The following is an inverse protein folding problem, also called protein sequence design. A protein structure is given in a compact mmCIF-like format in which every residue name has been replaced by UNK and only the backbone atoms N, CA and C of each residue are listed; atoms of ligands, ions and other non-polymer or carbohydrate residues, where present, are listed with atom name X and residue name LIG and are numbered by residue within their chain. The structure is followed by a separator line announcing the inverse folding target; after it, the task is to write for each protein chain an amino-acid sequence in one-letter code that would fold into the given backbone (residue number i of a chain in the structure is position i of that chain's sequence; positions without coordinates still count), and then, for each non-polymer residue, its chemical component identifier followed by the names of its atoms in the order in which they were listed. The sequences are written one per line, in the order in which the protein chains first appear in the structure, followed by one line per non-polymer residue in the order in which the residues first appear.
data_IF_889794005700
#
_entry.id   IF_889794005700
#
_cell.length_a   1.000
_cell.length_b   1.000
_cell.length_c   1.000
_cell.angle_alpha   90.00
_cell.angle_beta   90.00
_cell.angle_gamma   90.00
#
_symmetry.space_group_name_H-M   'P 1'
#
loop_
_entity.id
_entity.type
_entity.pdbx_description
1 polymer ?
#
# COMPACT_ATOMS: atom_id res chain seq x y z
N UNK A 1 -5.53 12.96 -27.43
CA UNK A 1 -4.70 11.59 -27.01
C UNK A 1 -5.84 10.56 -26.92
N UNK A 2 -5.18 9.41 -27.81
CA UNK A 2 -5.78 8.45 -27.43
C UNK A 2 -5.87 7.38 -25.80
N UNK A 3 -6.73 8.41 -24.67
CA UNK A 3 -6.60 6.91 -23.59
C UNK A 3 -6.73 5.88 -23.57
N UNK A 4 -5.85 5.22 -23.78
CA UNK A 4 -5.67 3.23 -23.84
C UNK A 4 -6.53 3.08 -22.88
N UNK A 5 -7.29 2.04 -22.86
CA UNK A 5 -7.77 1.75 -21.59
C UNK A 5 -7.13 1.15 -20.76
N UNK A 6 -6.06 0.46 -20.84
CA UNK A 6 -5.08 -0.49 -20.86
C UNK A 6 -3.93 0.35 -19.50
N UNK A 7 -3.90 1.31 -19.26
CA UNK A 7 -2.87 2.44 -18.89
C UNK A 7 -3.11 4.14 -18.46
N UNK A 8 -3.50 4.35 -17.29
CA UNK A 8 -4.01 5.13 -16.67
C UNK A 8 -2.92 6.41 -16.09
N UNK A 9 -2.27 7.54 -16.10
CA UNK A 9 -1.13 8.46 -15.34
C UNK A 9 -1.81 8.39 -14.25
N UNK A 10 -1.46 8.74 -12.72
CA UNK A 10 -1.60 8.63 -11.26
C UNK A 10 -2.55 10.74 -11.75
N UNK A 11 -2.27 11.18 -12.39
CA UNK A 11 -3.15 12.84 -12.64
C UNK A 11 -3.96 12.48 -13.02
N UNK A 12 -4.44 11.29 -13.92
CA UNK A 12 -5.81 11.04 -14.19
C UNK A 12 -6.68 10.28 -13.62
N UNK A 13 -6.29 9.80 -11.94
CA UNK A 13 -7.23 8.97 -11.17
C UNK A 13 -7.37 9.42 -9.66
N UNK A 14 -8.54 9.06 -9.34
CA UNK A 14 -9.35 9.23 -8.09
C UNK A 14 -9.49 8.19 -7.55
N UNK A 15 -9.82 8.30 -5.71
CA UNK A 15 -10.10 7.18 -5.14
C UNK A 15 -11.88 6.65 -5.90
N UNK A 16 -12.57 7.22 -6.83
CA UNK A 16 -13.42 6.16 -7.58
C UNK A 16 -13.08 5.45 -8.39
N UNK A 17 -11.65 5.43 -9.34
CA UNK A 17 -11.24 4.42 -9.99
C UNK A 17 -10.75 3.17 -9.62
N UNK A 18 -10.93 3.19 -8.16
CA UNK A 18 -10.46 1.76 -7.61
C UNK A 18 -10.64 0.58 -8.24
N UNK A 19 -11.99 0.33 -8.64
CA UNK A 19 -12.42 -0.67 -9.55
C UNK A 19 -11.77 -1.53 -10.70
N UNK A 20 -10.91 -0.32 -11.16
CA UNK A 20 -10.03 -0.06 -12.89
C UNK A 20 -8.85 -0.61 -12.11
N UNK A 21 -8.11 0.49 -11.14
CA UNK A 21 -6.13 0.80 -10.67
C UNK A 21 -5.81 0.19 -9.56
N UNK A 22 -6.92 -0.99 -8.64
CA UNK A 22 -6.44 -1.34 -7.06
C UNK A 22 -6.91 0.07 -6.24
N UNK A 23 -6.38 -0.17 -4.75
CA UNK A 23 -6.10 0.28 -3.75
C UNK A 23 -5.10 1.27 -3.90
N UNK A 24 -3.97 0.83 -4.53
CA UNK A 24 -2.92 1.30 -4.13
C UNK A 24 -2.85 2.48 -5.45
N UNK A 25 -3.29 1.58 -6.35
CA UNK A 25 -3.44 2.72 -7.95
C UNK A 25 -4.11 3.94 -7.55
N UNK A 26 -5.55 3.87 -6.76
CA UNK A 26 -6.15 4.68 -6.38
C UNK A 26 -5.56 5.74 -5.82
N UNK A 27 -4.87 5.40 -4.46
CA UNK A 27 -4.82 6.05 -3.34
C UNK A 27 -3.71 6.78 -4.02
N UNK A 28 -2.58 6.88 -4.84
CA UNK A 28 -1.50 7.90 -5.86
C UNK A 28 -2.27 8.38 -6.26
N UNK A 29 -3.39 7.96 -7.54
CA UNK A 29 -4.01 8.86 -7.52
C UNK A 29 -4.94 10.10 -6.87
N UNK A 30 -5.08 9.92 -5.82
CA UNK A 30 -6.02 10.89 -5.09
C UNK A 30 -4.43 11.29 -4.29
N UNK A 31 -3.53 11.14 -3.82
CA UNK A 31 -2.35 11.57 -2.95
C UNK A 31 -2.04 12.68 -4.76
N UNK A 32 -1.96 12.86 -6.09
CA UNK A 32 -1.76 13.46 -6.87
C UNK A 32 -2.17 14.48 -6.34
N UNK A 33 -4.00 14.30 -6.79
CA UNK A 33 -4.84 15.11 -7.02
C UNK A 33 -4.77 16.27 -5.49
N UNK A 34 -4.42 15.83 -4.86
CA UNK A 34 -4.41 16.29 -3.38
C UNK A 34 -2.95 17.30 -3.22
N UNK A 35 -2.39 17.56 -4.42
CA UNK A 35 -0.84 18.47 -4.73
C UNK A 35 0.02 17.54 -3.67
N UNK A 36 0.17 16.39 -3.58
CA UNK A 36 1.25 15.98 -2.79
C UNK A 36 2.39 15.77 -3.42
N UNK A 37 3.68 15.74 -3.07
CA UNK A 37 4.60 15.82 -3.81
C UNK A 37 4.68 13.83 -4.15
N UNK A 38 4.24 13.54 -4.83
CA UNK A 38 4.50 12.13 -5.61
C UNK A 38 5.17 11.60 -6.80
N UNK A 39 6.13 10.77 -6.53
CA UNK A 39 6.82 9.93 -7.26
C UNK A 39 6.08 10.25 -9.06
N UNK A 40 5.92 10.60 -9.98
CA UNK A 40 5.36 10.40 -11.43
C UNK A 40 5.11 8.91 -11.57
N UNK A 41 4.07 8.16 -12.15
CA UNK A 41 3.97 6.69 -12.16
C UNK A 41 2.03 7.20 -13.10
N UNK A 42 2.15 5.78 -13.57
CA UNK A 42 0.73 5.39 -13.85
C UNK A 42 0.41 3.99 -13.79
N UNK A 43 -0.55 3.35 -13.72
CA UNK A 43 -1.49 2.14 -13.32
C UNK A 43 -1.65 1.21 -14.69
N UNK A 44 -1.35 0.01 -14.97
CA UNK A 44 -1.28 -1.09 -15.81
C UNK A 44 -2.86 -1.43 -15.52
N UNK A 45 -4.01 -1.30 -15.73
CA UNK A 45 -5.73 -1.29 -15.27
C UNK A 45 -5.87 -2.52 -15.21
N UNK A 46 -6.87 -3.03 -14.48
CA UNK A 46 -7.49 -4.47 -14.56
C UNK A 46 -7.67 -4.68 -15.77
N UNK A 47 -8.32 -4.04 -16.74
CA UNK A 47 -8.61 -4.08 -18.19
C UNK A 47 -7.39 -4.62 -19.42
N UNK A 48 -6.14 -4.36 -18.64
CA UNK A 48 -5.03 -4.87 -19.22
C UNK A 48 -4.66 -5.99 -18.86
N UNK A 49 -5.25 -6.54 -17.70
CA UNK A 49 -5.24 -7.94 -17.05
C UNK A 49 -6.32 -8.69 -17.38
N UNK A 50 -7.44 -8.80 -17.48
CA UNK A 50 -8.27 -9.00 -18.21
C UNK A 50 -7.68 -9.41 -19.58
N UNK A 51 -7.58 -8.48 -20.67
CA UNK A 51 -7.52 -8.65 -21.90
C UNK A 51 -6.19 -9.65 -22.00
N UNK A 52 -4.74 -9.90 -21.28
CA UNK A 52 -3.80 -10.91 -20.96
C UNK A 52 -4.40 -12.13 -20.92
N UNK A 53 -5.34 -12.44 -19.90
CA UNK A 53 -5.83 -13.01 -19.53
C UNK A 53 -6.60 -14.28 -20.72
N UNK A 54 -7.58 -13.30 -21.07
CA UNK A 54 -8.42 -14.04 -22.21
C UNK A 54 -7.65 -14.22 -23.50
N UNK A 55 -6.75 -13.60 -23.71
CA UNK A 55 -5.66 -14.40 -24.69
C UNK A 55 -4.33 -15.33 -24.76
N UNK A 56 -4.23 -15.02 -22.75
CA UNK A 56 -3.90 -16.46 -22.09
C UNK A 56 -4.30 -18.06 -22.12
N UNK A 57 -6.21 -17.67 -21.96
CA UNK A 57 -6.77 -18.82 -21.18
C UNK A 57 -8.26 -18.50 -21.77
N UNK A 58 -8.55 -18.38 -22.89
CA UNK A 58 -9.68 -18.47 -23.81
C UNK A 58 -10.83 -18.99 -23.16
N UNK A 59 -10.66 -19.87 -22.96
CA UNK A 59 -11.74 -20.92 -22.23
C UNK A 59 -11.67 -20.75 -20.97
N UNK A 60 -10.82 -20.09 -20.45
CA UNK A 60 -11.38 -19.44 -18.30
C UNK A 60 -11.15 -21.15 -17.41
N UNK A 61 -10.25 -21.78 -17.70
CA UNK A 61 -9.70 -22.72 -17.61
C UNK A 61 -8.92 -22.95 -15.94
N UNK A 62 -7.79 -21.70 -15.99
CA UNK A 62 -7.60 -21.06 -15.12
C UNK A 62 -8.54 -21.00 -13.97
N UNK A 63 -9.63 -19.62 -13.80
CA UNK A 63 -10.38 -19.18 -12.67
C UNK A 63 -11.41 -20.48 -12.52
N UNK A 64 -11.30 -21.54 -13.44
CA UNK A 64 -12.60 -22.25 -13.17
C UNK A 64 -11.60 -23.66 -12.26
N UNK A 65 -10.43 -23.84 -12.46
CA UNK A 65 -9.65 -24.98 -11.73
C UNK A 65 -9.28 -24.32 -10.29
N UNK A 66 -9.05 -22.65 -10.20
CA UNK A 66 -9.23 -22.46 -8.70
C UNK A 66 -10.15 -22.38 -8.41
N UNK A 67 -11.47 -21.58 -8.86
CA UNK A 67 -12.58 -21.65 -8.29
C UNK A 67 -13.15 -23.36 -7.42
N UNK A 68 -13.00 -24.59 -8.13
CA UNK A 68 -12.95 -25.56 -7.62
C UNK A 68 -12.15 -26.15 -6.33
N UNK A 69 -10.80 -25.41 -6.41
CA UNK A 69 -10.33 -25.33 -4.85
C UNK A 69 -10.99 -25.22 -3.12
N UNK A 70 -10.44 -26.46 -2.32
CA UNK A 70 -11.21 -26.07 -0.95
C UNK A 70 -9.67 -25.19 -0.20
N UNK A 71 -10.01 -24.31 0.37
CA UNK A 71 -9.22 -23.82 0.71
C UNK A 71 -8.30 -24.03 2.10
N UNK A 72 -8.62 -25.63 2.48
CA UNK A 72 -7.74 -25.88 3.33
C UNK A 72 -6.84 -26.74 2.86
N UNK A 73 -6.67 -27.19 1.34
CA UNK A 73 -5.97 -28.66 1.21
C UNK A 73 -4.85 -27.74 0.05
N UNK A 74 -4.03 -27.47 0.86
CA UNK A 74 -2.83 -26.50 0.11
C UNK A 74 -1.95 -27.43 -0.57
N UNK A 75 -1.56 -28.52 -0.84
CA UNK A 75 -1.07 -29.31 -1.37
C UNK A 75 -2.00 -29.88 -2.89
N UNK A 76 -3.15 -29.49 -3.01
CA UNK A 76 -4.35 -29.48 -4.17
C UNK A 76 -4.06 -28.23 -4.39
N UNK A 77 -3.83 -27.42 -3.93
CA UNK A 77 -3.99 -25.75 -4.34
C UNK A 77 -2.30 -25.45 -5.29
N UNK A 78 -1.17 -25.75 -4.26
CA UNK A 78 0.08 -26.08 -4.79
C UNK A 78 -0.30 -26.57 -6.22
N UNK A 79 -0.52 -27.56 -6.18
CA UNK A 79 -0.13 -28.41 -8.00
C UNK A 79 -1.03 -27.89 -9.03
N UNK A 80 -2.06 -27.37 -8.39
CA UNK A 80 -2.80 -26.49 -9.47
C UNK A 80 -2.13 -25.03 -9.50
N UNK A 81 -2.00 -24.22 -8.74
CA UNK A 81 -1.38 -22.77 -8.84
C UNK A 81 0.28 -22.98 -9.60
N UNK A 82 1.08 -23.61 -9.23
CA UNK A 82 2.04 -24.20 -9.83
C UNK A 82 2.39 -24.22 -11.25
N UNK A 83 1.57 -24.84 -12.05
CA UNK A 83 1.69 -24.94 -13.42
C UNK A 83 1.17 -23.83 -14.22
N UNK A 84 -0.24 -22.99 -13.25
CA UNK A 84 -0.50 -21.93 -13.67
C UNK A 84 0.51 -20.46 -13.79
N UNK A 85 0.98 -20.40 -12.74
CA UNK A 85 2.22 -19.28 -12.39
C UNK A 85 3.06 -19.27 -13.49
N UNK A 86 3.93 -20.93 -13.28
CA UNK A 86 4.22 -20.22 -14.36
C UNK A 86 4.39 -21.00 -16.15
N UNK A 87 3.05 -20.63 -16.52
CA UNK A 87 2.30 -20.40 -17.81
C UNK A 87 1.91 -19.34 -17.79
N UNK A 88 1.55 -18.12 -16.76
CA UNK A 88 1.33 -16.80 -17.12
C UNK A 88 3.19 -16.38 -16.76
N UNK A 89 3.93 -16.30 -16.14
CA UNK A 89 5.09 -16.15 -16.27
C UNK A 89 5.60 -15.76 -17.72
N UNK A 90 5.93 -17.51 -18.47
CA UNK A 90 6.05 -17.69 -19.77
C UNK A 90 5.33 -16.96 -20.53
N UNK A 91 4.04 -16.20 -20.83
CA UNK A 91 3.18 -15.98 -21.64
C UNK A 91 3.87 -14.41 -22.13
N UNK A 92 2.97 -14.06 -23.69
CA UNK A 92 3.20 -13.07 -23.92
C UNK A 92 2.18 -12.15 -23.61
N UNK A 93 2.58 -10.95 -23.71
CA UNK A 93 1.55 -9.69 -23.47
C UNK A 93 0.92 -9.62 -24.88
N UNK A 94 -0.24 -9.22 -24.91
CA UNK A 94 -0.87 -8.81 -26.54
C UNK A 94 -0.67 -7.63 -26.84
N UNK A 95 -0.17 -7.00 -28.34
CA UNK A 95 0.87 -6.23 -28.66
C UNK A 95 0.39 -4.67 -28.04
N UNK A 96 -1.15 -4.49 -27.82
CA UNK A 96 -2.17 -3.37 -27.55
C UNK A 96 -1.25 -2.95 -25.93
N UNK A 97 -1.43 -3.87 -25.42
CA UNK A 97 -0.96 -4.18 -23.65
C UNK A 97 0.48 -3.12 -23.30
N UNK A 98 1.15 -4.09 -24.12
CA UNK A 98 3.07 -4.30 -24.42
C UNK A 98 3.22 -2.81 -24.66
N UNK A 99 2.59 -2.40 -25.80
CA UNK A 99 2.87 -0.88 -26.36
C UNK A 99 2.77 0.23 -25.27
N UNK A 100 1.46 0.04 -24.96
CA UNK A 100 0.70 1.00 -23.90
C UNK A 100 1.84 0.98 -22.77
N UNK A 101 1.96 -0.08 -22.00
CA UNK A 101 3.10 0.27 -21.20
C UNK A 101 4.14 0.71 -21.22
N UNK A 102 4.86 -0.18 -22.27
CA UNK A 102 6.44 0.94 -23.13
C UNK A 102 6.12 2.04 -23.77
N UNK A 103 5.36 2.30 -23.91
CA UNK A 103 4.81 3.75 -24.26
C UNK A 103 5.14 4.97 -23.31
N UNK A 104 4.12 4.43 -21.93
CA UNK A 104 4.22 4.91 -21.12
C UNK A 104 5.48 5.06 -20.32
N UNK A 105 6.04 4.23 -20.24
CA UNK A 105 7.63 4.01 -19.08
C UNK A 105 8.85 5.11 -20.59
N UNK A 106 8.40 5.40 -21.79
CA UNK A 106 9.23 6.04 -21.94
C UNK A 106 8.86 7.64 -21.71
N UNK A 107 7.66 7.88 -21.60
CA UNK A 107 6.91 9.19 -20.70
C UNK A 107 8.04 9.31 -19.64
N UNK A 108 7.62 8.74 -18.69
CA UNK A 108 8.76 8.91 -17.23
C UNK A 108 10.18 8.92 -17.88
N UNK A 109 10.37 7.77 -18.67
CA UNK A 109 11.75 8.24 -18.87
C UNK A 109 12.15 9.18 -19.75
N UNK A 110 12.17 9.96 -19.76
CA UNK A 110 11.62 11.74 -20.92
C UNK A 110 11.87 12.82 -19.85
N UNK A 111 11.43 12.28 -18.29
CA UNK A 111 11.22 13.38 -17.82
C UNK A 111 12.32 12.87 -16.32
N UNK A 112 13.35 12.17 -16.35
CA UNK A 112 13.98 11.24 -15.66
C UNK A 112 15.37 12.61 -15.46
N UNK A 113 15.67 12.82 -13.98
CA UNK A 113 17.23 13.52 -13.62
C UNK A 113 18.47 12.88 -14.13
N UNK A 114 18.65 11.72 -14.49
CA UNK A 114 19.60 11.24 -15.25
C UNK A 114 19.46 11.05 -16.66
N UNK A 115 19.98 12.08 -17.43
CA UNK A 115 19.95 12.20 -18.84
C UNK A 115 20.38 10.64 -19.32
N UNK A 116 19.85 10.20 -19.91
CA UNK A 116 20.72 8.74 -21.09
C UNK A 116 20.79 7.26 -20.54
N UNK A 117 20.41 7.40 -19.18
CA UNK A 117 19.92 6.31 -18.14
C UNK A 117 18.42 5.58 -18.56
N UNK A 118 17.70 4.79 -18.58
CA UNK A 118 16.31 4.12 -18.82
C UNK A 118 16.45 4.60 -16.71
N UNK A 119 14.94 5.26 -16.52
CA UNK A 119 14.55 5.77 -15.26
C UNK A 119 14.28 4.36 -14.54
N UNK A 120 14.35 4.35 -12.74
CA UNK A 120 14.23 3.42 -12.59
C UNK A 120 13.08 3.20 -11.68
N UNK A 121 12.09 2.57 -11.69
CA UNK A 121 10.66 2.17 -11.61
C UNK A 121 10.29 1.14 -10.24
N UNK A 122 9.24 1.22 -9.39
CA UNK A 122 9.03 0.09 -8.52
C UNK A 122 7.67 -0.23 -9.56
N UNK A 123 7.44 -1.52 -9.39
CA UNK A 123 6.32 -2.52 -10.34
C UNK A 123 5.67 -3.13 -9.17
N UNK A 124 4.43 -2.66 -8.60
CA UNK A 124 4.26 -2.75 -7.46
C UNK A 124 2.33 -3.47 -7.80
N UNK A 125 1.92 -4.75 -7.06
CA UNK A 125 0.47 -5.20 -7.58
C UNK A 125 -0.43 -4.04 -6.86
N UNK A 126 -1.94 -3.76 -7.24
CA UNK A 126 -2.49 -3.13 -6.86
C UNK A 126 -3.59 -3.65 -6.76
N UNK A 127 -4.12 -5.09 -6.07
CA UNK A 127 -5.98 -5.63 -6.17
C UNK A 127 -7.02 -4.62 -5.71
N UNK A 128 -7.92 -5.25 -6.82
CA UNK A 128 -9.15 -4.31 -6.29
C UNK A 128 -9.74 -5.02 -5.29
N UNK A 129 -9.68 -6.19 -4.82
CA UNK A 129 -9.72 -6.75 -3.55
C UNK A 129 -9.19 -6.40 -2.24
N UNK A 130 -8.06 -5.67 -2.26
CA UNK A 130 -6.57 -5.41 -1.44
C UNK A 130 -7.03 -4.56 -0.01
N UNK A 131 -8.44 -3.95 0.13
CA UNK A 131 -8.86 -3.29 1.48
C UNK A 131 -10.37 -3.17 1.07
N UNK A 132 -11.04 -4.69 1.14
CA UNK A 132 -12.14 -4.80 1.92
C UNK A 132 -12.23 -4.70 3.29
N UNK A 133 -13.31 -4.00 4.42
CA UNK A 133 -12.91 -3.28 5.24
C UNK A 133 -12.43 -4.43 6.18
N UNK A 134 -12.08 -5.67 5.94
CA UNK A 134 -12.13 -6.90 6.63
C UNK A 134 -11.20 -8.02 5.91
N UNK A 135 -10.26 -7.36 4.86
CA UNK A 135 -9.53 -8.66 4.06
C UNK A 135 -7.90 -7.58 3.78
N UNK A 136 -7.08 -7.90 4.72
CA UNK A 136 -6.04 -7.38 4.46
C UNK A 136 -5.13 -8.20 3.37
N UNK A 137 -5.18 -7.58 2.26
CA UNK A 137 -3.98 -8.96 1.54
C UNK A 137 -2.49 -8.10 1.52
N UNK A 138 -2.52 -7.38 2.68
CA UNK A 138 -1.37 -6.84 2.73
C UNK A 138 0.34 -7.96 2.91
N UNK A 139 1.12 -7.92 2.25
CA UNK A 139 2.37 -8.95 2.14
C UNK A 139 1.91 -9.80 1.41
N UNK A 140 0.87 -9.94 0.62
CA UNK A 140 0.37 -11.74 -0.32
C UNK A 140 0.85 -10.89 -1.86
N UNK A 141 1.27 -10.25 -1.89
CA UNK A 141 1.58 -9.78 -3.85
C UNK A 141 2.89 -9.00 -3.83
N UNK A 142 3.44 -9.67 -4.73
CA UNK A 142 4.76 -9.14 -4.93
C UNK A 142 4.92 -7.72 -5.49
N UNK A 143 6.12 -6.84 -4.74
CA UNK A 143 6.61 -5.69 -5.00
C UNK A 143 8.13 -6.17 -6.11
N UNK A 144 8.05 -5.55 -6.95
CA UNK A 144 9.90 -5.49 -7.72
C UNK A 144 10.60 -4.17 -7.76
N UNK A 145 11.29 -3.53 -6.76
CA UNK A 145 12.21 -2.22 -7.31
C UNK A 145 13.19 -2.36 -7.75
N UNK A 146 13.92 -0.85 -8.38
CA UNK A 146 14.77 -0.88 -8.83
C UNK A 146 14.64 -1.44 -10.62
N UNK A 147 13.37 -1.70 -11.04
CA UNK A 147 13.55 -2.17 -12.49
C UNK A 147 14.00 -0.85 -13.77
N UNK A 148 14.64 -1.35 -14.16
CA UNK A 148 15.32 -0.42 -15.55
C UNK A 148 15.10 -1.36 -16.82
N UNK A 149 14.60 -0.30 -17.95
CA UNK A 149 14.28 -0.83 -19.13
C UNK A 149 12.98 -1.52 -19.42
N UNK A 150 12.35 -1.16 -21.02
CA UNK A 150 10.81 -1.04 -21.44
C UNK A 150 10.11 -3.36 -21.13
N UNK A 151 11.80 -3.88 -21.29
CA UNK A 151 11.04 -5.29 -21.46
C UNK A 151 11.53 -6.18 -19.90
N UNK A 152 12.23 -5.39 -19.19
CA UNK A 152 12.04 -6.06 -18.00
C UNK A 152 10.95 -5.71 -16.72
N UNK A 153 10.51 -4.48 -17.67
CA UNK A 153 9.26 -3.63 -17.16
C UNK A 153 8.37 -4.27 -17.56
N UNK A 154 7.91 -4.82 -18.44
CA UNK A 154 6.93 -5.89 -18.95
C UNK A 154 7.17 -7.26 -18.23
N UNK A 155 7.70 -7.73 -18.20
CA UNK A 155 8.23 -8.68 -17.36
C UNK A 155 8.06 -9.00 -16.13
N UNK A 156 8.28 -8.25 -15.17
CA UNK A 156 7.91 -7.63 -13.83
C UNK A 156 6.06 -7.39 -13.41
N UNK A 157 5.68 -6.77 -14.71
CA UNK A 157 4.46 -6.31 -14.58
C UNK A 157 3.17 -7.74 -14.67
N UNK A 158 3.92 -8.75 -15.92
CA UNK A 158 3.61 -10.15 -15.77
C UNK A 158 3.98 -11.01 -14.29
N UNK A 159 5.17 -10.77 -13.68
CA UNK A 159 5.10 -11.47 -12.64
C UNK A 159 4.26 -10.79 -11.20
N UNK A 160 3.90 -9.61 -11.31
CA UNK A 160 2.41 -9.03 -10.68
C UNK A 160 1.84 -10.11 -10.85
N UNK A 161 1.21 -9.81 -11.95
CA UNK A 161 -0.17 -10.96 -12.44
C UNK A 161 0.27 -12.35 -11.71
N UNK A 162 1.22 -12.69 -11.81
CA UNK A 162 1.43 -14.23 -11.41
C UNK A 162 1.31 -14.32 -9.79
N UNK A 163 1.72 -13.23 -9.32
CA UNK A 163 1.86 -13.77 -7.59
C UNK A 163 0.32 -13.20 -7.20
N UNK A 164 -0.81 -13.14 -8.05
CA UNK A 164 -1.69 -13.12 -7.56
C UNK A 164 -2.44 -14.88 -7.74
N UNK A 165 -1.74 -15.88 -8.20
CA UNK A 165 -1.97 -17.21 -7.98
C UNK A 165 -1.04 -17.83 -7.32
N UNK A 166 -0.19 -17.17 -6.27
CA UNK A 166 0.73 -17.88 -5.10
C UNK A 166 -0.35 -18.71 -4.19
N UNK A 167 0.33 -19.50 -3.86
CA UNK A 167 -0.14 -20.64 -2.65
C UNK A 167 -1.09 -19.99 -1.80
N UNK A 168 -0.59 -19.06 -1.10
CA UNK A 168 -1.16 -18.00 -0.46
C UNK A 168 -2.03 -17.11 -0.39
N UNK A 169 -2.02 -16.52 -2.12
CA UNK A 169 -2.97 -15.76 -2.27
C UNK A 169 -4.20 -16.29 -2.76
N UNK A 170 -3.93 -17.55 -3.05
CA UNK A 170 -5.10 -18.49 -3.77
C UNK A 170 -6.03 -18.92 -2.07
N UNK A 171 -5.09 -19.84 -1.23
CA UNK A 171 -5.54 -20.22 -0.27
C UNK A 171 -6.20 -18.91 0.78
N UNK A 172 -5.53 -17.86 0.38
CA UNK A 172 -6.34 -16.75 1.29
C UNK A 172 -7.89 -16.13 0.70
N UNK A 173 -7.80 -16.40 -0.30
CA UNK A 173 -9.20 -16.13 -1.30
C UNK A 173 -10.34 -17.17 -1.11
N UNK A 174 -9.76 -18.12 -1.52
CA UNK A 174 -11.02 -19.36 -1.53
C UNK A 174 -11.11 -19.21 0.24
N UNK A 175 -10.09 -19.03 1.36
CA UNK A 175 -11.20 -18.53 2.55
C UNK A 175 -12.11 -18.15 3.37
N UNK A 176 -12.16 -16.73 2.22
CA UNK A 176 -12.80 -15.86 1.89
C UNK A 176 -13.87 -15.99 0.99
N UNK A 177 -14.09 -16.90 0.37
CA UNK A 177 -15.31 -17.55 -0.43
C UNK A 177 -15.20 -16.46 -1.76
N UNK A 178 -13.93 -16.05 -2.17
CA UNK A 178 -14.02 -14.62 -2.91
C UNK A 178 -13.84 -15.45 -4.61
N UNK A 179 -14.40 -14.70 -5.18
CA UNK A 179 -15.30 -15.41 -6.62
C UNK A 179 -14.02 -15.35 -7.15
N UNK A 180 -13.65 -16.30 -8.34
CA UNK A 180 -12.53 -16.05 -9.40
C UNK A 180 -12.61 -15.19 -10.54
N UNK A 181 -14.60 -14.63 -11.01
CA UNK A 181 -14.75 -14.53 -12.22
C UNK A 181 -14.85 -12.97 -12.33
N UNK A 182 -14.31 -12.04 -11.34
CA UNK A 182 -14.09 -10.35 -10.72
C UNK A 182 -12.97 -10.32 -10.30
N UNK A 183 -12.35 -11.34 -10.23
CA UNK A 183 -10.67 -10.93 -9.52
C UNK A 183 -9.97 -10.55 -10.72
N UNK A 184 -9.52 -9.43 -10.72
CA UNK A 184 -8.62 -8.54 -11.13
C UNK A 184 -7.59 -7.92 -10.43
N UNK A 185 -5.95 -7.49 -11.08
CA UNK A 185 -5.53 -6.93 -10.23
C UNK A 185 -4.86 -6.15 -11.55
N UNK A 186 -4.27 -4.54 -10.86
CA UNK A 186 -3.79 -3.61 -11.46
C UNK A 186 -2.34 -3.92 -11.00
N UNK A 187 -1.46 -3.36 -11.95
CA UNK A 187 0.14 -3.05 -11.14
C UNK A 187 0.20 -1.30 -11.24
N UNK A 188 0.83 -0.90 -10.52
CA UNK A 188 1.31 0.27 -10.11
C UNK A 188 2.68 0.32 -10.80
N UNK A 189 3.08 0.84 -11.82
CA UNK A 189 4.45 1.54 -12.27
C UNK A 189 4.71 2.96 -11.86
N UNK A 190 5.96 3.28 -10.75
CA UNK A 190 6.05 4.06 -10.40
C UNK A 190 7.74 4.78 -10.43
N UNK A 191 8.06 5.87 -10.39
CA UNK A 191 9.63 6.66 -11.09
C UNK A 191 9.86 6.44 -9.15
N UNK A 192 11.15 4.97 -9.29
CA UNK A 192 11.91 5.23 -8.23
C UNK A 192 12.70 6.37 -8.19
N UNK A 193 12.79 6.95 -6.58
CA UNK A 193 13.76 7.75 -6.21
C UNK A 193 15.40 7.37 -5.08
N UNK A 194 16.05 7.84 -5.61
CA UNK A 194 17.62 7.66 -4.98
C UNK A 194 17.17 8.58 -3.97
N UNK A 195 16.97 7.26 -2.14
CA UNK A 195 16.82 8.26 -1.19
C UNK A 195 18.08 8.34 -0.28
N UNK A 196 18.19 9.17 0.42
CA UNK A 196 18.96 9.36 1.90
C UNK A 196 18.54 8.56 2.71
N UNK A 197 16.59 9.33 2.99
CA UNK A 197 16.45 8.43 3.70
C UNK A 197 15.34 8.33 3.56
N UNK A 198 14.25 6.96 4.17
CA UNK A 198 12.79 6.64 3.67
C UNK A 198 12.55 6.01 5.56
N UNK A 199 11.04 6.57 5.20
CA UNK A 199 10.48 5.69 6.12
C UNK A 199 8.74 5.78 6.43
N UNK A 200 8.21 5.55 7.32
CA UNK A 200 6.31 5.94 7.78
C UNK A 200 6.43 6.88 8.78
N UNK A 201 4.96 7.62 8.26
CA UNK A 201 4.60 8.26 9.19
C UNK A 201 3.23 8.15 9.43
N UNK A 202 3.07 8.22 10.57
CA UNK A 202 1.19 8.08 10.85
C UNK A 202 0.86 9.18 11.57
N UNK A 203 -0.55 9.86 11.16
CA UNK A 203 -1.01 10.75 11.36
C UNK A 203 -1.80 10.60 12.59
N UNK A 204 -1.38 9.46 13.09
CA UNK A 204 -2.26 9.46 15.20
C UNK A 204 -1.18 8.59 15.50
N UNK A 205 -1.00 8.34 17.03
CA UNK A 205 -0.74 7.47 17.27
C UNK A 205 -0.52 6.41 17.10
N UNK A 206 0.19 5.05 16.48
CA UNK A 206 -0.02 3.93 16.52
C UNK A 206 -0.27 2.73 17.59
N UNK A 207 0.70 3.62 18.76
CA UNK A 207 0.64 2.75 20.53
C UNK A 207 -0.43 3.34 20.94
N UNK A 208 -1.04 4.31 21.23
CA UNK A 208 -1.57 5.10 21.88
C UNK A 208 -3.22 5.40 21.33
N UNK A 209 -2.99 5.68 20.20
CA UNK A 209 -4.39 6.09 19.76
C UNK A 209 -5.01 7.66 19.43
N UNK A 210 -3.02 8.49 20.00
CA UNK A 210 -3.80 9.67 19.77
C UNK A 210 -3.70 10.59 18.79
N UNK A 211 -4.70 11.36 18.29
CA UNK A 211 -4.99 11.84 17.17
C UNK A 211 -4.26 13.29 17.27
N UNK A 212 -3.49 14.11 18.26
CA UNK A 212 -3.04 15.05 18.17
C UNK A 212 -1.61 15.30 17.50
N UNK A 213 -0.93 14.22 17.70
CA UNK A 213 0.57 13.62 17.41
C UNK A 213 0.51 13.02 15.43
N UNK A 214 1.30 13.41 15.39
CA UNK A 214 2.63 12.91 14.00
C UNK A 214 3.44 11.82 14.51
N UNK A 215 3.66 10.33 14.53
CA UNK A 215 4.48 9.76 14.62
C UNK A 215 5.53 9.10 13.24
N UNK A 216 6.75 9.29 13.16
CA UNK A 216 7.89 9.17 12.80
C UNK A 216 8.05 7.85 12.61
N UNK A 217 8.66 7.20 11.60
CA UNK A 217 10.14 6.42 11.39
C UNK A 217 10.86 6.53 10.51
N UNK A 218 11.80 6.09 10.50
CA UNK A 218 12.67 6.72 9.68
C UNK A 218 13.92 5.63 9.70
N UNK A 219 14.57 5.45 8.40
CA UNK A 219 15.73 5.04 8.40
C UNK A 219 16.87 5.56 6.94
N UNK A 220 18.29 4.84 7.17
CA UNK A 220 19.00 5.32 6.10
C UNK A 220 18.53 4.52 4.74
N UNK A 221 18.63 4.71 3.52
CA UNK A 221 18.41 4.12 2.40
C UNK A 221 17.16 4.12 1.86
N UNK A 222 16.31 2.80 1.18
CA UNK A 222 14.92 2.55 0.90
C UNK A 222 14.31 1.86 1.76
N UNK A 223 12.96 2.79 1.78
CA UNK A 223 11.70 2.01 3.06
C UNK A 223 11.86 0.45 3.43
N UNK A 224 12.55 -0.02 2.10
CA UNK A 224 12.14 -1.69 2.05
C UNK A 224 12.45 -2.36 3.36
N UNK A 225 13.56 -1.89 4.08
CA UNK A 225 14.21 -2.63 5.12
C UNK A 225 13.54 -1.93 6.43
N UNK A 226 12.56 -1.02 6.60
CA UNK A 226 11.17 -0.89 7.59
C UNK A 226 10.38 -2.01 7.63
N UNK A 227 9.85 -2.09 6.11
CA UNK A 227 8.61 -3.14 5.86
C UNK A 227 9.29 -4.56 6.06
N UNK A 228 10.48 -4.59 5.87
CA UNK A 228 11.05 -5.96 5.95
C UNK A 228 11.57 -6.62 7.66
N UNK A 229 11.73 -5.02 8.29
CA UNK A 229 11.79 -5.18 10.38
C UNK A 229 13.06 -5.33 10.00
N UNK A 230 14.21 -5.68 8.92
CA UNK A 230 15.56 -5.71 9.18
C UNK A 230 16.64 -4.19 9.57
N UNK A 231 16.01 -3.24 10.22
CA UNK A 231 16.37 -2.08 10.42
C UNK A 231 15.42 -1.75 11.96
N UNK A 232 16.15 -1.15 13.06
CA UNK A 232 15.45 -0.07 13.94
C UNK A 232 15.50 1.08 13.88
N UNK A 233 14.45 1.32 13.59
CA UNK A 233 14.10 2.96 12.58
C UNK A 233 14.57 3.91 13.85
N UNK A 234 15.19 5.19 13.28
CA UNK A 234 14.97 6.64 14.55
C UNK A 234 13.38 6.88 14.74
N UNK A 235 12.99 6.90 15.69
CA UNK A 235 11.57 7.46 16.37
C UNK A 235 11.39 8.93 16.99
N UNK A 236 10.61 9.52 16.01
CA UNK A 236 10.02 10.97 16.58
C UNK A 236 8.67 11.13 16.74
N UNK A 237 8.06 11.96 17.91
CA UNK A 237 6.52 12.18 18.27
C UNK A 237 6.68 13.58 18.14
N UNK A 238 5.72 13.86 17.58
CA UNK A 238 5.75 15.75 17.12
C UNK A 238 4.62 15.77 17.22
N UNK A 239 3.92 17.04 18.12
CA UNK A 239 2.45 17.76 18.45
C UNK A 239 2.02 18.31 17.18
N UNK A 240 1.11 17.67 15.89
CA UNK A 240 0.40 19.01 15.10
C UNK A 240 -0.24 19.92 15.93
N UNK A 241 -0.43 20.16 17.02
CA UNK A 241 -0.55 21.76 17.47
C UNK A 241 -0.14 22.57 17.66
N UNK A 242 1.20 22.25 18.57
CA UNK A 242 2.48 23.22 18.70
C UNK A 242 3.92 22.82 17.75
N UNK A 243 4.26 21.95 16.92
CA UNK A 243 4.83 21.22 16.22
C UNK A 243 6.14 20.91 16.81
N UNK A 244 5.87 20.82 18.51
CA UNK A 244 7.12 20.55 18.85
C UNK A 244 7.50 19.43 18.85
N UNK A 245 8.56 18.64 18.79
CA UNK A 245 9.28 17.25 18.73
C UNK A 245 9.13 16.73 20.32
N UNK A 246 8.19 15.93 20.78
CA UNK A 246 7.77 15.91 22.00
C UNK A 246 8.45 14.61 22.23
N UNK A 247 9.67 13.82 21.56
CA UNK A 247 9.84 12.79 21.57
C UNK A 247 10.76 12.45 20.65
N UNK A 248 12.14 12.23 20.73
CA UNK A 248 13.22 11.71 19.99
C UNK A 248 13.93 10.52 20.19
N UNK A 249 14.03 9.33 19.47
CA UNK A 249 14.68 8.10 19.82
C UNK A 249 15.49 7.71 18.93
N UNK A 250 16.85 8.34 18.75
CA UNK A 250 17.87 8.11 17.63
C UNK A 250 17.95 6.14 17.63
N UNK A 251 17.99 5.31 17.10
CA UNK A 251 18.46 4.37 16.82
C UNK A 251 19.92 4.07 15.81
N UNK A 252 20.45 2.59 16.43
CA UNK A 252 21.71 1.84 15.75
C UNK A 252 21.56 1.65 14.68
N UNK A 253 21.06 2.16 13.23
CA UNK A 253 20.62 1.72 12.30
C UNK A 253 22.07 0.76 11.69
N UNK A 254 21.83 -0.74 12.10
CA UNK A 254 23.13 -1.42 11.15
C UNK A 254 23.03 -1.91 10.16
N UNK A 255 22.01 -1.57 9.63
CA UNK A 255 21.39 -2.08 8.28
C UNK A 255 20.65 -1.02 7.12
N UNK A 256 21.00 -1.27 6.07
CA UNK A 256 20.69 -0.54 5.28
C UNK A 256 20.13 -1.09 3.62
N UNK A 257 19.12 -0.70 3.05
CA UNK A 257 18.59 -1.34 1.78
C UNK A 257 19.22 -0.14 0.66
N UNK A 258 19.90 -0.95 -0.10
CA UNK A 258 20.04 0.03 -1.16
C UNK A 258 20.03 -0.57 -2.85
N UNK A 259 19.91 0.40 -3.64
CA UNK A 259 19.66 -0.21 -5.29
C UNK A 259 20.27 -1.11 -5.06
N UNK A 260 20.65 -2.25 -6.17
CA UNK A 260 21.02 -3.28 -6.53
C UNK A 260 21.87 -2.32 -7.77
N UNK A 261 23.25 -2.39 -7.73
CA UNK A 261 23.76 -1.79 -9.27
C UNK A 261 24.12 -2.59 -10.24
N UNK A 262 23.70 -3.83 -10.10
CA UNK A 262 23.44 -4.62 -11.42
C UNK A 262 21.92 -4.11 -12.22
N UNK A 263 20.95 -3.42 -11.50
CA UNK A 263 20.16 -2.35 -12.17
C UNK A 263 18.83 -3.69 -12.04
N UNK A 264 18.35 -3.80 -10.94
CA UNK A 264 17.56 -4.72 -10.60
C UNK A 264 17.24 -5.27 -9.05
N UNK A 265 16.35 -4.48 -8.32
CA UNK A 265 16.29 -5.24 -6.90
C UNK A 265 16.88 -4.28 -6.06
N UNK A 266 17.50 -4.87 -4.94
CA UNK A 266 17.92 -4.38 -3.44
C UNK A 266 19.29 -4.80 -3.10
N UNK A 267 19.87 -4.58 -2.75
CA UNK A 267 21.21 -4.38 -1.95
C UNK A 267 21.12 -4.51 -0.55
N UNK A 268 21.19 -5.28 0.07
CA UNK A 268 21.26 -5.43 1.93
C UNK A 268 22.66 -5.07 1.92
N UNK A 269 23.26 -3.75 2.95
CA UNK A 269 24.33 -3.94 3.37
C UNK A 269 24.40 -3.27 4.60
N UNK A 270 25.28 -3.58 5.41
CA UNK A 270 25.93 -2.37 6.80
C UNK A 270 25.90 -1.25 6.05
N UNK A 271 25.24 -0.31 7.26
CA UNK A 271 25.30 1.45 7.39
C UNK A 271 26.78 1.21 7.78
N UNK A 272 27.72 2.04 7.27
CA UNK A 272 28.61 2.76 7.60
C UNK A 272 28.79 2.89 9.38
N UNK A 273 29.71 2.92 10.18
CA UNK A 273 30.04 3.25 11.24
C UNK A 273 29.75 3.98 11.85
N UNK A 274 30.46 5.28 10.95
CA UNK A 274 30.09 6.77 11.30
C UNK A 274 28.87 7.80 11.38
N UNK A 275 27.67 6.73 10.43
CA UNK A 275 26.55 6.76 10.28
C UNK A 275 25.26 6.17 11.10
N UNK A 276 26.03 4.99 12.01
CA UNK A 276 24.82 4.09 12.46
C UNK A 276 23.96 4.73 13.79
N UNK A 277 24.81 5.64 14.25
CA UNK A 277 24.18 6.52 15.87
C UNK A 277 23.86 7.81 15.21
N UNK A 278 23.69 8.68 13.99
CA UNK A 278 23.31 9.43 13.82
C UNK A 278 21.90 9.77 13.15
N UNK A 279 21.12 10.81 13.58
CA UNK A 279 20.20 10.74 13.23
C UNK A 279 19.47 10.95 11.88
N UNK A 280 18.85 10.18 10.98
CA UNK A 280 18.26 10.39 9.39
C UNK A 280 17.84 11.02 8.66
N UNK A 281 17.30 12.24 10.07
CA UNK A 281 16.17 13.41 9.47
C UNK A 281 17.05 14.45 10.44
N UNK A 282 16.29 15.61 9.61
CA UNK A 282 16.41 17.16 10.40
C UNK A 282 15.44 17.48 11.06
N UNK A 283 15.47 18.50 11.93
CA UNK A 283 14.53 19.49 12.31
C UNK A 283 13.49 19.38 11.57
N UNK A 284 13.93 20.38 10.20
CA UNK A 284 13.29 21.06 9.08
C UNK A 284 12.97 19.87 8.32
N UNK A 285 13.12 18.89 8.20
CA UNK A 285 12.71 17.43 7.49
C UNK A 285 11.40 16.89 8.41
N UNK A 286 11.65 16.91 9.81
CA UNK A 286 10.50 16.69 10.39
C UNK A 286 9.03 17.35 10.42
N UNK A 287 9.56 18.86 10.41
CA UNK A 287 8.30 19.50 10.40
C UNK A 287 7.84 19.71 9.28
N UNK A 288 8.41 19.55 7.95
CA UNK A 288 7.82 19.35 6.65
C UNK A 288 7.39 18.03 6.32
N UNK A 289 7.42 17.02 6.76
CA UNK A 289 7.17 15.83 6.73
C UNK A 289 5.90 15.63 7.63
N UNK A 290 5.62 15.94 8.69
CA UNK A 290 4.06 17.11 9.64
C UNK A 290 3.52 17.66 8.75
N UNK A 291 3.94 18.20 8.11
CA UNK A 291 3.27 19.46 7.14
C UNK A 291 2.36 18.66 6.33
N UNK A 292 2.88 17.76 5.48
CA UNK A 292 2.74 16.89 4.48
C UNK A 292 1.55 16.03 5.09
N UNK A 293 2.09 15.43 6.45
CA UNK A 293 1.11 14.12 6.92
C UNK A 293 -0.06 15.30 7.12
N UNK A 294 -0.26 16.43 7.50
CA UNK A 294 -1.51 16.82 8.16
C UNK A 294 -2.64 17.52 6.96
N UNK A 295 -1.44 17.89 5.77
CA UNK A 295 -2.09 18.02 4.73
C UNK A 295 -2.91 16.60 3.92
N UNK A 296 -2.50 15.56 3.64
CA UNK A 296 -2.63 14.33 3.33
C UNK A 296 -3.83 13.94 3.89
N UNK A 297 -4.05 14.20 5.37
CA UNK A 297 -4.93 13.99 6.59
C UNK A 297 -6.13 14.67 6.64
N UNK A 298 -5.89 16.09 6.05
CA UNK A 298 -7.07 16.81 5.70
C UNK A 298 -7.79 16.96 4.69
N UNK A 299 -6.88 16.33 3.77
CA UNK A 299 -8.00 15.88 2.82
C UNK A 299 -8.66 14.71 2.32
N UNK A 300 -8.16 13.09 3.07
CA UNK A 300 -8.70 11.84 3.06
C UNK A 300 -9.84 12.15 4.67
N UNK A 301 -9.92 13.08 5.22
CA UNK A 301 -10.77 13.65 6.89
C UNK A 301 -10.54 12.26 7.57
N UNK A 302 -9.26 11.58 7.34
CA UNK A 302 -9.06 10.42 8.33
C UNK A 302 -7.77 9.90 8.28
N UNK A 303 -7.37 9.76 9.55
CA UNK A 303 -5.59 9.35 9.85
C UNK A 303 -5.54 8.51 9.31
N UNK A 304 -4.12 8.94 8.49
CA UNK A 304 -3.55 7.75 7.39
C UNK A 304 -1.89 7.36 8.15
N UNK A 305 -1.81 6.89 7.22
CA UNK A 305 -0.40 5.44 7.57
C UNK A 305 -0.14 5.76 5.85
N UNK A 306 1.21 7.06 6.15
CA UNK A 306 1.88 7.19 4.63
C UNK A 306 3.40 6.72 4.60
N UNK A 307 3.85 6.02 3.42
CA UNK A 307 4.65 5.54 3.17
C UNK A 307 5.85 7.31 2.72
N UNK A 308 7.15 7.56 2.66
CA UNK A 308 8.04 8.43 2.56
C UNK A 308 8.88 8.65 2.01
N UNK A 309 9.71 9.03 1.44
CA UNK A 309 11.36 8.93 1.39
C UNK A 309 11.91 10.53 0.68
N UNK A 310 12.99 11.06 1.38
CA UNK A 310 13.62 11.92 0.90
C UNK A 310 15.39 11.48 0.40
N UNK A 311 14.56 12.33 -1.18
CA UNK A 311 15.41 12.48 -2.18
C UNK A 311 16.91 12.97 -1.72
N UNK A 312 18.10 11.72 -2.15
CA UNK A 312 19.36 12.88 -2.08
C UNK A 312 20.15 13.82 -3.01
N UNK A 313 19.51 13.79 -4.13
CA UNK A 313 19.77 14.54 -5.25
C UNK A 313 19.08 15.93 -5.40
N UNK A 314 17.96 15.51 -5.00
CA UNK A 314 16.72 17.06 -4.78
C UNK A 314 17.26 18.23 -3.80
N UNK A 315 17.19 19.58 -3.87
CA UNK A 315 17.38 20.52 -3.18
C UNK A 315 16.41 20.29 -1.67
N UNK A 316 17.02 20.61 -0.52
CA UNK A 316 16.03 20.39 0.95
C UNK A 316 15.06 21.24 0.53
N UNK A 317 13.73 20.55 1.16
CA UNK A 317 12.45 21.38 0.96
C UNK A 317 11.60 20.71 -0.40
N UNK A 318 12.54 20.30 -1.10
CA UNK A 318 11.84 19.96 -2.40
C UNK A 318 11.99 18.51 -2.57
N UNK A 319 12.98 17.84 -1.96
CA UNK A 319 13.41 16.52 -1.79
C UNK A 319 12.39 15.41 -1.60
N UNK A 320 11.30 15.55 -0.20
CA UNK A 320 10.53 14.70 -0.09
C UNK A 320 9.24 14.38 -0.89
N UNK A 321 9.29 13.14 -1.08
CA UNK A 321 8.21 12.41 -1.76
C UNK A 321 7.28 11.06 -1.18
N UNK A 322 6.15 11.22 -0.81
CA UNK A 322 4.85 10.62 -0.47
C UNK A 322 4.88 9.01 -1.50
N UNK A 323 5.31 8.14 -0.76
CA UNK A 323 5.14 6.97 -1.73
C UNK A 323 4.01 6.04 -1.72
N UNK A 324 3.38 6.18 -0.64
CA UNK A 324 1.75 5.61 -0.65
C UNK A 324 1.20 6.25 0.40
N UNK A 325 -0.19 6.06 0.72
CA UNK A 325 -0.64 6.48 1.90
C UNK A 325 -2.49 5.28 1.70
N UNK A 326 -2.44 5.27 3.44
CA UNK A 326 -3.81 4.59 3.05
C UNK A 326 -4.46 5.24 4.68
N UNK A 327 -5.81 4.72 5.07
CA UNK A 327 -6.24 4.68 6.09
C UNK A 327 -5.92 4.04 7.28
N UNK A 328 -5.21 4.87 8.57
CA UNK A 328 -4.74 4.08 9.63
C UNK A 328 -6.05 3.39 10.43
N UNK A 329 -6.19 2.25 10.77
CA UNK A 329 -7.35 1.31 11.07
C UNK A 329 -6.83 0.48 12.02
N UNK A 330 -5.66 0.21 12.48
CA UNK A 330 -5.52 -0.57 13.70
C UNK A 330 -6.49 -0.04 14.86
N UNK A 331 -6.40 1.48 14.97
CA UNK A 331 -7.25 1.82 16.59
C UNK A 331 -8.85 2.44 15.60
N UNK A 332 -9.08 2.56 14.26
CA UNK A 332 -10.79 2.70 14.04
C UNK A 332 -10.98 1.31 13.97
N UNK A 333 -10.51 -0.04 13.88
CA UNK A 333 -11.20 -1.31 14.69
C UNK A 333 -11.53 -1.06 15.81
N UNK A 334 -10.67 -0.90 16.74
CA UNK A 334 -10.47 -0.67 18.22
C UNK A 334 -12.07 0.44 18.47
N UNK A 335 -12.13 1.15 18.02
CA UNK A 335 -13.58 2.03 18.63
C UNK A 335 -14.35 1.55 17.36
N UNK A 336 -14.55 0.90 16.95
CA UNK A 336 -15.95 0.29 16.04
C UNK A 336 -16.11 -0.71 17.27
N UNK A 337 -15.27 -1.04 18.28
CA UNK A 337 -16.07 -2.40 19.20
C UNK A 337 -16.95 -1.46 20.04
N UNK A 338 -17.78 -2.47 19.89
CA UNK A 338 -19.82 -1.60 21.01
C UNK A 338 -18.91 -0.99 22.02
N UNK A 339 -19.22 0.15 22.47
CA UNK A 339 -19.10 0.31 24.22
C UNK A 339 -20.02 -0.56 24.59
N UNK A 340 -19.46 -1.73 26.17
CA UNK A 340 -20.60 -2.33 26.34
C UNK A 340 -21.89 -0.96 26.56
N UNK A 341 -23.04 -1.79 26.44
CA UNK A 341 -24.20 -0.82 26.56
C UNK A 341 -24.45 -0.30 27.54
N UNK A 342 -24.90 0.99 28.05
CA UNK A 342 -24.32 1.88 29.55
C UNK A 342 -25.15 1.25 30.33
N UNK A 343 -24.28 1.10 31.25
CA UNK A 343 -24.24 0.71 32.70
C UNK A 343 -25.64 1.36 33.27
N UNK A 344 -26.64 0.78 33.38
CA UNK A 344 -27.87 1.61 33.93
C UNK A 344 -27.49 3.14 34.47
N UNK A 345 -27.93 4.13 34.27
CA UNK A 345 -27.67 5.26 34.78
C UNK A 345 -28.15 4.97 36.53
N UNK A 346 -27.26 6.08 37.33
CA UNK A 346 -27.58 5.73 38.65
C UNK A 346 -28.83 6.62 38.91
N UNK A 347 -29.86 7.58 38.21
CA UNK A 347 -31.02 7.26 37.97
C UNK A 347 -32.07 6.47 38.06
N UNK A 348 -31.91 5.58 37.13
CA UNK A 348 -32.37 4.20 37.58
C UNK A 348 -33.20 3.34 38.88
N UNK A 349 -31.58 3.85 40.04
CA UNK A 349 -31.69 2.74 41.11
C UNK A 349 -32.82 3.55 41.82
N UNK A 350 -32.92 4.95 41.73
CA UNK A 350 -33.64 6.11 42.70
C UNK A 350 -35.34 6.11 42.34
N UNK A 351 -35.60 5.59 41.15
CA UNK A 351 -37.04 5.07 40.75
C UNK A 351 -37.31 4.18 41.31
N UNK A 352 -36.48 2.87 41.72
CA UNK A 352 -37.29 1.46 41.81
C UNK A 352 -36.95 1.84 43.70
N UNK A 353 -36.69 2.60 43.78
CA UNK A 353 -36.77 2.66 45.52
C UNK A 353 -38.32 4.00 45.46
N UNK A 354 -38.76 4.68 45.34
CA UNK A 354 -39.69 5.46 45.40
C UNK A 354 -41.46 4.74 44.28
N UNK A 355 -40.52 3.43 43.46
CA UNK A 355 -41.89 3.01 42.90
C UNK A 355 -42.50 1.81 43.56
N UNK A 356 -42.76 1.65 45.60
CA UNK A 356 -43.47 1.05 45.49
C UNK A 356 -44.83 -0.42 45.08
N UNK A 357 -44.70 -1.42 44.66
CA UNK A 357 -45.34 -1.87 44.09
C UNK A 357 -47.22 -2.51 44.84
N UNK A 358 -47.86 -2.44 43.52
CA UNK A 358 -49.32 -2.29 43.64
C UNK A 358 -49.93 -3.36 42.43
N UNK A 359 -49.76 -4.74 43.00
CA UNK A 359 -51.60 -5.50 42.57
C UNK A 359 -51.60 -5.88 41.20
N UNK A 360 -51.47 -6.79 40.66
CA UNK A 360 -51.89 -7.43 39.06
C UNK A 360 -53.21 -7.19 38.52
N UNK A 361 -53.88 -8.27 38.34
CA UNK A 361 -53.39 -9.28 37.79
C UNK A 361 -53.19 -10.15 36.27
N UNK A 362 -52.82 -10.90 35.66
CA UNK A 362 -52.97 -11.52 34.55
C UNK A 362 -53.83 -12.45 33.68
N UNK A 363 -53.96 -12.86 32.72
CA UNK A 363 -54.55 -13.75 31.75
C UNK A 363 -55.31 -13.89 30.78
N UNK A 364 -55.29 -13.69 29.86
CA UNK A 364 -56.36 -13.61 28.76
C UNK A 364 -56.63 -15.02 28.21
N UNK A 365 -57.78 -15.94 28.42
CA UNK A 365 -58.24 -16.61 27.74
C UNK A 365 -58.98 -16.32 26.72
N UNK A 366 -58.61 -17.00 25.11
CA UNK A 366 -59.01 -17.06 23.88
C UNK A 366 -58.18 -15.85 23.15
#
# INVERSE_FOLDING_TARGET
MNTSPHVRRFAELRLSDRPTVGGKGASLGELTFAGAPVPPGYVVTTTAFEAFLAALDPDGEIRTAIEALDSEDTEAITRVVTPVRERIEAAELPEEVAAAIRGHYRDLDSESDTPGEPAPVAVRSSATSEDAEDASFAGLQDTYLWVRGKDSLVENVRRCWASLYSVESVSYRRRLGLPEHDLAMAVVVQRMIDPRCAGVMFTRSPLTGDRSVVALEASWGLGSALVSGDVTPDKYVVSKVTGDICSRTVSAKLRQHRMDPSGSGVLEEDVPEYLRDEPCLSDEEIHELVRLGRQVESHYGTPQDIEWAISRNLVPGHNIYLLQSRPETVWASREKAPTAAPKARAFDHVLSLLGGAGSGPGGSTK
#
